data_IF_614536702414
#
_entry.id   IF_614536702414
#
_cell.length_a   1.000
_cell.length_b   1.000
_cell.length_c   1.000
_cell.angle_alpha   90.00
_cell.angle_beta   90.00
_cell.angle_gamma   90.00
#
_symmetry.space_group_name_H-M   'P 1'
#
loop_
_entity.id
_entity.type
_entity.pdbx_description
1 polymer ?
#
# COMPACT_ATOMS: atom_id res chain seq x y z
N UNK A 1 -4.88 -27.89 7.60
CA UNK A 1 -3.64 -27.88 7.90
C UNK A 1 -3.33 -28.73 6.43
N UNK A 2 -3.71 -29.53 5.56
CA UNK A 2 -3.34 -29.79 4.47
C UNK A 2 -3.59 -28.85 3.45
N UNK A 3 -4.62 -28.34 3.33
CA UNK A 3 -4.69 -27.33 2.38
C UNK A 3 -3.79 -26.09 2.62
N UNK A 4 -3.43 -25.49 3.37
CA UNK A 4 -2.15 -24.72 3.28
C UNK A 4 -1.06 -25.16 2.61
N UNK A 5 -0.59 -26.53 3.24
CA UNK A 5 0.92 -27.35 2.76
C UNK A 5 0.46 -27.57 1.26
N UNK A 6 -0.90 -27.16 0.32
CA UNK A 6 -1.04 -27.88 -1.16
C UNK A 6 -1.00 -26.42 -1.43
N UNK A 7 -1.08 -25.44 -1.17
CA UNK A 7 -0.86 -23.82 -1.29
C UNK A 7 0.63 -23.09 -1.38
N UNK A 8 0.90 -23.57 -0.29
CA UNK A 8 2.58 -23.15 -0.33
C UNK A 8 3.76 -24.06 -0.92
N UNK A 9 3.47 -25.13 -0.91
CA UNK A 9 4.19 -26.14 -1.63
C UNK A 9 5.10 -25.39 -2.96
N UNK A 10 4.21 -25.52 -4.19
CA UNK A 10 4.11 -24.63 -5.44
C UNK A 10 4.95 -22.95 -5.63
N UNK A 11 4.82 -22.23 -4.02
CA UNK A 11 5.46 -21.36 -3.87
C UNK A 11 7.26 -21.80 -3.45
N UNK A 12 7.00 -22.26 -2.52
CA UNK A 12 8.25 -23.07 -1.93
C UNK A 12 9.07 -23.98 -3.22
N UNK A 13 8.77 -24.49 -4.25
CA UNK A 13 9.01 -25.09 -4.65
C UNK A 13 9.68 -24.14 -6.25
N UNK A 14 8.89 -23.24 -6.49
CA UNK A 14 9.08 -21.53 -7.47
C UNK A 14 10.27 -21.45 -7.05
N UNK A 15 10.00 -20.64 -5.63
CA UNK A 15 11.36 -19.63 -4.93
C UNK A 15 13.31 -21.08 -4.90
N UNK A 16 12.73 -22.55 -4.47
CA UNK A 16 13.48 -23.53 -4.81
C UNK A 16 14.31 -23.22 -6.14
N UNK A 17 13.48 -23.28 -7.24
CA UNK A 17 13.92 -23.39 -8.43
C UNK A 17 14.36 -21.86 -9.37
N UNK A 18 13.86 -20.49 -8.64
CA UNK A 18 14.48 -19.23 -8.60
C UNK A 18 16.25 -19.43 -8.05
N UNK A 19 15.93 -19.72 -6.97
CA UNK A 19 17.41 -19.78 -6.07
C UNK A 19 18.33 -20.62 -6.45
N UNK A 20 17.92 -21.89 -7.60
CA UNK A 20 19.06 -22.76 -8.13
C UNK A 20 19.44 -22.82 -9.58
N UNK A 21 18.27 -21.34 -9.99
CA UNK A 21 18.53 -21.06 -11.77
C UNK A 21 19.73 -20.71 -11.61
N UNK A 22 20.67 -21.62 -12.95
CA UNK A 22 21.63 -21.25 -13.47
C UNK A 22 22.21 -19.53 -13.93
N UNK A 23 20.87 -18.60 -13.66
CA UNK A 23 21.23 -17.12 -13.84
C UNK A 23 21.49 -16.67 -12.38
N UNK A 24 21.26 -17.09 -11.67
CA UNK A 24 22.13 -16.23 -10.20
C UNK A 24 23.39 -17.71 -10.12
N UNK A 25 23.81 -18.89 -10.12
CA UNK A 25 24.65 -18.85 -10.15
C UNK A 25 25.81 -18.72 -11.24
N UNK A 26 25.38 -17.72 -12.27
CA UNK A 26 26.39 -17.18 -13.19
C UNK A 26 26.33 -15.92 -12.47
N UNK A 27 25.43 -15.25 -11.86
CA UNK A 27 25.77 -14.28 -10.57
C UNK A 27 26.59 -14.13 -10.09
N UNK A 28 28.14 -14.55 -9.97
CA UNK A 28 28.43 -15.41 -8.59
C UNK A 28 29.41 -13.88 -8.00
N UNK A 29 28.21 -12.69 -7.79
CA UNK A 29 28.71 -11.69 -7.19
C UNK A 29 27.51 -11.45 -5.91
N UNK A 30 26.83 -12.83 -5.89
CA UNK A 30 26.20 -13.25 -4.34
C UNK A 30 27.39 -13.03 -3.18
N UNK A 31 28.68 -13.82 -3.58
CA UNK A 31 29.14 -13.74 -2.37
C UNK A 31 30.11 -12.98 -2.01
N UNK A 32 29.92 -12.13 -2.62
CA UNK A 32 30.66 -10.62 -2.59
C UNK A 32 29.66 -9.25 -2.02
N UNK A 33 28.71 -9.61 -2.35
CA UNK A 33 27.67 -8.30 -2.51
C UNK A 33 26.38 -8.76 -1.22
N UNK A 34 26.52 -10.22 -0.97
CA UNK A 34 25.40 -10.68 0.32
C UNK A 34 25.98 -9.38 1.74
N UNK A 35 24.99 -8.34 1.70
CA UNK A 35 25.20 -7.29 2.84
C UNK A 35 24.78 -8.48 4.21
N UNK A 36 25.77 -8.50 5.14
CA UNK A 36 26.09 -9.26 6.78
C UNK A 36 23.89 -9.26 7.21
N UNK A 37 23.38 -9.92 7.14
CA UNK A 37 22.28 -10.27 7.59
C UNK A 37 21.95 -9.13 8.33
N UNK A 38 20.88 -7.77 8.54
CA UNK A 38 20.79 -7.19 9.51
C UNK A 38 19.90 -7.58 10.64
N UNK A 39 20.01 -7.25 12.13
CA UNK A 39 19.75 -7.69 12.82
C UNK A 39 18.19 -6.92 12.60
N UNK A 40 17.13 -7.78 13.06
CA UNK A 40 15.54 -7.68 12.92
C UNK A 40 15.47 -5.84 13.49
N UNK A 41 16.40 -5.75 14.98
CA UNK A 41 16.08 -4.04 14.78
C UNK A 41 16.24 -2.74 13.87
N UNK A 42 17.62 -3.19 13.00
CA UNK A 42 17.56 -2.64 11.82
C UNK A 42 17.00 -2.78 10.76
N UNK A 43 16.61 -3.59 10.60
CA UNK A 43 14.95 -4.17 9.51
C UNK A 43 13.62 -3.20 10.14
N UNK A 44 13.51 -3.14 11.45
CA UNK A 44 12.70 -2.45 12.26
C UNK A 44 12.68 -1.12 11.97
N UNK A 45 14.26 -0.16 12.27
CA UNK A 45 14.27 0.87 12.13
C UNK A 45 14.32 1.67 10.28
N UNK A 46 14.74 0.21 9.67
CA UNK A 46 14.61 1.27 8.25
C UNK A 46 12.88 1.06 7.58
N UNK A 47 12.32 0.06 8.12
CA UNK A 47 10.70 -0.19 8.10
C UNK A 47 10.33 0.95 8.34
N UNK A 48 10.59 1.92 9.63
CA UNK A 48 10.23 3.06 9.96
C UNK A 48 11.17 4.05 9.52
N UNK A 49 11.68 4.36 8.98
CA UNK A 49 12.48 5.50 7.95
C UNK A 49 11.57 5.53 6.93
N UNK A 50 11.41 4.27 5.89
CA UNK A 50 10.21 4.25 4.50
C UNK A 50 9.15 4.58 5.32
N UNK A 51 8.11 4.27 6.71
CA UNK A 51 7.30 4.90 6.85
C UNK A 51 7.19 6.40 6.88
N UNK A 52 8.18 7.03 7.87
CA UNK A 52 7.60 8.52 7.87
C UNK A 52 8.10 9.39 7.06
N UNK A 53 9.28 8.70 5.56
CA UNK A 53 9.69 9.65 4.39
C UNK A 53 8.08 9.44 3.92
N UNK A 54 7.82 8.15 3.44
CA UNK A 54 6.44 8.19 2.67
C UNK A 54 5.12 8.65 3.22
N UNK A 55 4.83 8.75 4.14
CA UNK A 55 3.88 9.46 5.36
C UNK A 55 4.61 11.33 5.01
N UNK A 56 5.56 11.43 5.37
CA UNK A 56 5.83 12.92 5.26
C UNK A 56 5.58 13.32 3.48
N UNK A 57 5.85 12.98 2.84
CA UNK A 57 6.06 13.13 1.37
C UNK A 57 4.75 13.61 0.52
N UNK A 58 3.74 12.61 1.06
CA UNK A 58 2.14 12.40 1.13
C UNK A 58 1.60 13.73 0.99
N UNK A 59 1.89 13.87 2.93
CA UNK A 59 1.19 14.33 3.36
C UNK A 59 1.38 15.77 2.94
N UNK A 60 2.95 16.33 2.81
CA UNK A 60 2.74 17.67 1.85
C UNK A 60 1.71 17.96 1.17
N UNK A 61 0.81 17.25 0.37
CA UNK A 61 -0.16 17.84 -0.39
C UNK A 61 -1.23 18.96 0.15
N UNK A 62 -1.24 17.98 1.62
CA UNK A 62 -2.56 18.42 2.74
C UNK A 62 -2.25 20.25 2.75
N UNK A 63 -1.39 20.69 3.19
CA UNK A 63 -1.41 21.95 3.00
C UNK A 63 -1.71 22.73 1.60
N UNK A 64 -1.37 22.37 0.73
CA UNK A 64 -1.37 22.95 -0.59
C UNK A 64 -3.14 22.93 -0.98
N UNK A 65 -3.42 21.90 -0.29
CA UNK A 65 -5.31 21.80 -0.42
C UNK A 65 -6.16 22.15 0.47
N UNK A 66 -4.90 23.07 1.22
CA UNK A 66 -6.11 23.72 2.46
C UNK A 66 -5.81 25.17 1.88
N UNK A 67 -4.76 25.62 1.49
CA UNK A 67 -4.43 26.76 1.04
C UNK A 67 -5.10 27.42 -0.28
N UNK A 68 -5.76 26.43 -0.94
CA UNK A 68 -6.24 26.79 -2.02
C UNK A 68 -7.97 26.42 -1.91
N UNK A 69 -8.78 27.51 -1.84
CA UNK A 69 -10.26 27.10 -2.23
C UNK A 69 -10.76 26.57 -3.13
N UNK A 70 -10.13 26.05 -4.30
CA UNK A 70 -10.09 25.33 -5.83
C UNK A 70 -10.24 24.01 -5.07
N UNK A 71 -9.53 23.50 -3.99
CA UNK A 71 -9.53 22.03 -3.44
C UNK A 71 -10.55 22.03 -1.88
N UNK A 72 -11.39 22.75 -2.17
CA UNK A 72 -12.06 22.73 -0.87
C UNK A 72 -13.64 22.84 -0.86
N UNK A 73 -14.64 22.81 0.04
CA UNK A 73 -15.99 22.50 -0.20
C UNK A 73 -16.30 22.44 1.46
N UNK A 74 -17.47 23.60 2.05
CA UNK A 74 -17.77 23.33 2.99
C UNK A 74 -16.70 23.36 4.23
N UNK A 75 -15.69 23.58 4.33
CA UNK A 75 -14.26 23.82 4.87
C UNK A 75 -13.51 22.46 4.94
N UNK A 76 -14.57 21.27 4.00
CA UNK A 76 -13.43 19.83 3.54
C UNK A 76 -12.57 20.11 2.44
N UNK A 77 -11.84 19.72 2.35
CA UNK A 77 -10.68 19.39 1.28
C UNK A 77 -11.33 17.94 0.83
N UNK A 78 -11.60 18.54 -0.83
CA UNK A 78 -12.01 17.51 -1.58
C UNK A 78 -11.17 16.50 -2.38
N UNK A 79 -11.94 15.30 -2.11
CA UNK A 79 -11.38 14.19 -2.97
C UNK A 79 -10.81 14.67 -4.35
N UNK A 80 -9.47 13.87 -4.91
CA UNK A 80 -8.89 14.56 -5.96
C UNK A 80 -9.39 14.16 -7.65
N UNK A 81 -10.42 12.49 -7.37
CA UNK A 81 -10.75 11.72 -8.61
C UNK A 81 -12.01 11.67 -8.46
N UNK A 82 -12.57 11.37 -9.54
CA UNK A 82 -13.82 10.82 -9.06
C UNK A 82 -14.18 9.71 -8.57
N UNK A 83 -13.03 8.39 -9.11
CA UNK A 83 -12.98 7.44 -8.61
C UNK A 83 -12.94 7.23 -7.71
N UNK A 84 -11.81 8.64 -6.69
CA UNK A 84 -12.20 8.52 -5.29
C UNK A 84 -13.57 8.77 -4.47
N UNK A 85 -14.42 9.70 -5.14
CA UNK A 85 -15.63 9.61 -5.04
C UNK A 85 -16.82 8.77 -4.48
N UNK A 86 -16.32 7.80 -5.63
CA UNK A 86 -17.07 6.33 -6.05
C UNK A 86 -16.51 5.46 -5.09
N UNK A 87 -15.32 5.09 -4.50
CA UNK A 87 -15.05 4.41 -3.68
C UNK A 87 -15.47 4.58 -2.36
N UNK A 88 -15.50 6.24 -1.93
CA UNK A 88 -15.67 6.88 -0.78
C UNK A 88 -16.92 6.48 -0.60
N UNK A 89 -18.14 6.63 -1.45
CA UNK A 89 -19.04 6.83 -1.26
C UNK A 89 -19.81 4.93 -0.91
N UNK A 90 -19.12 4.12 -1.49
CA UNK A 90 -18.62 2.82 -1.66
C UNK A 90 -18.52 2.40 -0.23
N UNK A 91 -17.51 2.94 0.52
CA UNK A 91 -17.26 2.51 1.57
C UNK A 91 -17.96 2.96 2.97
N UNK A 92 -18.90 4.21 2.87
CA UNK A 92 -19.67 4.54 3.14
C UNK A 92 -20.89 3.93 3.65
N UNK A 93 -21.08 3.54 2.43
CA UNK A 93 -22.66 2.80 2.06
C UNK A 93 -22.21 1.44 2.88
N UNK A 94 -20.83 0.92 2.95
CA UNK A 94 -20.60 -0.59 3.85
C UNK A 94 -20.78 0.03 4.90
N UNK A 95 -20.13 0.74 5.67
CA UNK A 95 -20.59 1.40 7.05
C UNK A 95 -21.54 0.88 7.36
N UNK A 96 -22.60 1.27 6.59
CA UNK A 96 -23.95 1.62 6.69
C UNK A 96 -24.61 0.67 6.96
N UNK A 97 -24.09 -0.53 6.28
CA UNK A 97 -24.92 -1.66 6.09
C UNK A 97 -25.79 -1.55 4.69
N UNK A 98 -25.62 -0.43 3.86
CA UNK A 98 -26.38 -0.28 2.96
C UNK A 98 -26.21 -0.54 1.16
N UNK A 99 -24.73 -0.93 1.17
CA UNK A 99 -23.68 -1.04 0.08
C UNK A 99 -24.68 -1.88 -1.08
N UNK A 100 -25.72 -3.02 -0.50
CA UNK A 100 -26.07 -4.01 -1.67
C UNK A 100 -27.19 -2.95 -2.00
N UNK A 101 -28.05 -2.02 -1.62
CA UNK A 101 -28.77 -1.18 -1.90
C UNK A 101 -28.93 -0.33 -3.13
N UNK A 102 -27.54 -0.57 -3.25
CA UNK A 102 -26.80 0.77 -5.07
C UNK A 102 -26.52 -0.17 -5.80
N UNK A 103 -27.51 -0.50 -7.00
CA UNK A 103 -27.42 -0.73 -8.12
C UNK A 103 -25.78 -0.48 -9.00
N UNK A 104 -25.40 0.60 -8.62
CA UNK A 104 -24.60 1.49 -9.25
C UNK A 104 -22.95 0.97 -8.50
N UNK A 105 -23.33 0.62 -7.26
CA UNK A 105 -22.06 0.49 -6.25
C UNK A 105 -21.96 -1.11 -6.19
N UNK A 106 -22.95 -1.87 -6.82
CA UNK A 106 -22.56 -3.71 -6.35
C UNK A 106 -21.78 -4.54 -6.92
N UNK A 107 -20.87 -3.27 -7.54
CA UNK A 107 -19.42 -3.75 -7.93
C UNK A 107 -18.10 -3.75 -6.87
N UNK A 108 -18.36 -2.61 -6.12
CA UNK A 108 -17.47 -2.27 -4.93
C UNK A 108 -18.03 -2.52 -3.63
N UNK A 109 -18.77 -3.81 -3.61
CA UNK A 109 -19.20 -4.70 -2.14
C UNK A 109 -17.28 -5.05 -1.12
N UNK A 110 -17.49 -4.95 -0.07
CA UNK A 110 -16.53 -5.68 0.47
C UNK A 110 -15.82 -6.81 0.04
N UNK A 111 -16.66 -7.84 -0.58
CA UNK A 111 -16.05 -8.65 -1.86
C UNK A 111 -16.33 -9.18 -3.11
N UNK A 112 -16.52 -7.24 -3.60
CA UNK A 112 -16.75 -6.88 -4.93
C UNK A 112 -15.40 -7.35 -5.53
N UNK A 113 -15.27 -6.62 -7.20
CA UNK A 113 -14.33 -6.69 -7.67
C UNK A 113 -13.04 -5.73 -7.21
N UNK A 114 -13.69 -4.63 -6.64
CA UNK A 114 -12.61 -3.36 -5.89
C UNK A 114 -12.93 -3.30 -4.50
N UNK A 115 -13.18 -4.61 -3.60
CA UNK A 115 -13.59 -4.67 -2.34
C UNK A 115 -12.42 -4.58 -1.73
N UNK A 116 -11.04 -4.65 -2.04
CA UNK A 116 -9.97 -4.59 -1.21
C UNK A 116 -9.65 -2.96 -0.54
N UNK A 117 -10.11 -1.73 -1.79
CA UNK A 117 -10.15 -0.35 -1.40
C UNK A 117 -11.18 -0.18 0.19
N UNK A 118 -12.63 -0.93 -0.35
CA UNK A 118 -13.85 -0.49 0.26
C UNK A 118 -13.64 -0.95 1.81
N UNK A 119 -12.88 -2.38 1.55
CA UNK A 119 -12.69 -2.94 3.07
C UNK A 119 -11.63 -2.29 3.82
N UNK A 120 -10.26 -1.82 3.18
CA UNK A 120 -9.69 -0.81 4.17
C UNK A 120 -10.32 -0.05 4.53
N UNK A 121 -11.16 0.84 4.02
CA UNK A 121 -12.08 2.01 4.55
C UNK A 121 -12.83 1.43 5.81
N UNK A 122 -14.18 0.86 5.53
CA UNK A 122 -14.59 0.12 6.44
C UNK A 122 -13.85 -0.48 7.28
N UNK A 123 -12.73 -1.06 7.26
CA UNK A 123 -11.70 -1.41 8.56
C UNK A 123 -11.38 -0.57 9.41
N UNK A 124 -10.91 0.58 8.54
CA UNK A 124 -10.39 1.78 9.51
C UNK A 124 -11.35 2.43 9.89
N UNK A 125 -12.73 2.53 9.43
CA UNK A 125 -13.73 3.33 10.40
C UNK A 125 -14.33 2.34 11.84
N UNK A 126 -14.22 0.88 11.63
CA UNK A 126 -14.39 0.07 12.88
C UNK A 126 -13.15 0.13 13.57
N UNK A 127 -11.83 0.48 13.46
CA UNK A 127 -10.67 0.32 14.17
C UNK A 127 -10.45 2.22 14.61
N UNK A 128 -11.06 3.17 14.33
CA UNK A 128 -10.80 4.69 14.45
C UNK A 128 -12.48 5.12 15.03
N UNK A 129 -12.22 6.68 15.34
CA UNK A 129 -13.80 7.28 15.52
C UNK A 129 -13.77 8.44 14.46
N UNK A 130 -12.51 8.48 13.56
CA UNK A 130 -12.45 9.26 12.46
C UNK A 130 -14.34 9.09 11.49
N UNK A 131 -14.33 10.80 11.09
CA UNK A 131 -15.09 10.63 9.71
C UNK A 131 -15.02 9.63 8.67
N UNK A 132 -15.66 9.26 7.73
CA UNK A 132 -15.14 8.53 6.51
C UNK A 132 -14.36 9.34 5.06
N UNK A 133 -15.19 10.90 5.75
CA UNK A 133 -14.49 11.80 4.71
C UNK A 133 -12.65 11.73 5.06
N UNK A 134 -12.41 11.85 6.66
CA UNK A 134 -11.16 11.96 7.05
C UNK A 134 -10.30 10.58 6.75
N UNK A 135 -10.64 9.28 6.76
CA UNK A 135 -10.50 8.30 6.89
C UNK A 135 -10.29 8.22 5.10
N UNK A 136 -10.95 8.54 4.00
CA UNK A 136 -10.71 8.40 2.58
C UNK A 136 -9.62 9.52 2.25
N UNK A 137 -9.36 10.88 2.88
CA UNK A 137 -8.75 11.54 2.51
C UNK A 137 -7.20 10.91 2.92
N UNK A 138 -6.99 10.46 3.99
CA UNK A 138 -5.54 10.03 5.00
C UNK A 138 -5.47 8.54 4.63
N UNK A 139 -5.85 7.86 4.14
CA UNK A 139 -5.57 6.30 4.09
C UNK A 139 -4.59 6.18 2.84
N UNK A 140 -4.77 7.16 1.63
CA UNK A 140 -3.74 7.15 0.71
C UNK A 140 -2.14 7.84 1.19
N UNK A 141 -2.22 8.50 2.04
CA UNK A 141 -0.85 8.78 2.76
C UNK A 141 -0.53 7.23 3.62
N UNK A 142 -1.01 6.72 4.47
CA UNK A 142 -0.46 5.54 4.90
C UNK A 142 -0.01 4.06 4.29
N UNK A 143 -1.21 3.33 3.83
CA UNK A 143 -1.01 2.41 2.85
C UNK A 143 -0.41 2.14 1.77
N UNK A 144 0.59 3.15 1.11
CA UNK A 144 1.42 2.81 0.13
C UNK A 144 2.67 2.59 0.69
N UNK A 145 2.70 3.34 1.65
CA UNK A 145 4.09 3.54 2.42
C UNK A 145 4.38 1.63 2.89
N UNK A 146 3.77 0.71 3.02
CA UNK A 146 3.56 -0.42 3.07
C UNK A 146 3.98 -1.40 2.00
N UNK A 147 4.18 -0.78 0.62
CA UNK A 147 5.00 -0.95 -0.09
C UNK A 147 6.07 -1.28 -0.25
N UNK A 148 6.75 -0.24 -0.08
CA UNK A 148 8.16 0.33 0.62
C UNK A 148 8.32 -0.83 1.38
N UNK A 149 8.13 -0.94 2.34
CA UNK A 149 8.08 -1.74 3.77
C UNK A 149 8.48 -3.55 2.89
N UNK A 150 7.52 -3.95 2.50
CA UNK A 150 7.54 -4.61 1.58
C UNK A 150 8.75 -4.96 0.74
N UNK A 151 9.50 -4.18 0.26
CA UNK A 151 10.57 -4.11 -1.06
C UNK A 151 11.38 -4.45 0.33
N UNK A 152 11.58 -3.53 1.24
CA UNK A 152 13.01 -3.51 2.27
C UNK A 152 12.88 -5.09 2.53
N UNK A 153 11.62 -5.63 3.14
CA UNK A 153 11.35 -6.86 3.60
C UNK A 153 11.86 -8.19 2.04
N UNK A 154 11.50 -7.99 1.38
CA UNK A 154 11.73 -8.85 0.02
C UNK A 154 13.49 -8.43 0.02
N UNK A 155 13.72 -7.23 0.01
CA UNK A 155 15.55 -7.53 -0.29
C UNK A 155 16.30 -8.33 1.12
N UNK A 156 15.87 -7.86 2.47
CA UNK A 156 16.33 -8.40 3.62
C UNK A 156 16.01 -10.26 3.42
N UNK A 157 15.40 -10.68 2.96
CA UNK A 157 14.74 -11.90 2.55
C UNK A 157 16.10 -12.60 1.64
N UNK A 158 16.04 -11.85 0.74
CA UNK A 158 17.04 -12.26 -0.34
C UNK A 158 18.66 -11.88 0.09
N UNK A 159 19.10 -11.28 1.30
CA UNK A 159 20.00 -11.12 1.72
C UNK A 159 20.75 -9.19 1.52
N UNK A 160 19.51 -9.02 1.15
CA UNK A 160 20.16 -7.37 0.63
C UNK A 160 19.82 -6.52 1.12
N UNK A 161 19.74 -6.17 2.81
CA UNK A 161 19.13 -5.54 3.45
C UNK A 161 19.21 -4.01 2.78
N UNK A 162 20.07 -3.13 2.84
CA UNK A 162 20.60 -2.22 1.96
C UNK A 162 20.11 -1.63 0.94
N UNK A 163 20.22 -2.57 0.14
CA UNK A 163 19.43 -2.69 -1.10
C UNK A 163 18.28 -2.68 -1.08
N UNK A 164 17.42 -3.02 -0.08
CA UNK A 164 15.78 -2.99 0.20
C UNK A 164 15.38 -1.76 0.76
N UNK A 165 16.04 -1.32 1.50
CA UNK A 165 16.37 0.10 2.01
C UNK A 165 15.78 1.18 1.10
N UNK A 166 16.85 0.57 0.19
CA UNK A 166 16.81 1.87 -0.87
C UNK A 166 15.93 1.82 -2.29
N UNK A 167 15.49 0.67 -2.38
CA UNK A 167 14.90 0.05 -2.98
C UNK A 167 13.61 0.32 -2.57
N UNK A 168 12.80 0.31 -1.76
CA UNK A 168 11.77 1.15 -0.96
C UNK A 168 11.82 2.25 -1.05
N UNK A 169 12.71 3.00 -0.77
CA UNK A 169 12.79 4.02 -0.65
C UNK A 169 12.28 4.86 -2.12
N UNK A 170 13.32 4.32 -3.33
CA UNK A 170 12.79 4.86 -4.39
C UNK A 170 11.35 4.29 -4.74
N UNK A 171 10.51 3.30 -4.25
CA UNK A 171 9.71 2.90 -4.61
C UNK A 171 8.70 4.08 -4.21
N UNK A 172 8.84 4.55 -3.22
CA UNK A 172 7.58 4.97 -2.07
C UNK A 172 7.26 6.47 -2.57
N UNK A 173 8.47 7.01 -3.32
CA UNK A 173 9.54 8.48 -3.81
C UNK A 173 8.96 8.59 -5.71
N UNK A 174 8.80 6.83 -5.95
CA UNK A 174 8.54 7.50 -7.41
C UNK A 174 7.49 8.11 -8.02
N UNK A 175 7.47 9.00 -9.35
CA UNK A 175 6.44 10.21 -9.56
C UNK A 175 5.13 9.44 -10.00
N UNK A 176 4.92 8.09 -10.66
CA UNK A 176 3.81 7.83 -11.00
C UNK A 176 3.08 7.63 -9.80
N UNK A 177 3.51 6.43 -8.67
CA UNK A 177 3.26 6.13 -7.55
C UNK A 177 2.98 7.23 -6.79
N UNK A 178 3.58 8.38 -6.35
CA UNK A 178 3.40 9.18 -5.53
C UNK A 178 2.49 10.05 -6.04
N UNK A 179 1.99 10.47 -7.32
CA UNK A 179 0.93 11.52 -7.57
C UNK A 179 -0.48 10.51 -7.94
N UNK A 180 -0.54 9.04 -7.70
CA UNK A 180 -1.52 8.04 -8.06
C UNK A 180 -1.70 8.08 -6.15
N UNK A 181 -0.95 8.56 -5.19
CA UNK A 181 -1.38 7.25 -3.93
C UNK A 181 -0.80 9.31 -3.07
N UNK A 182 -1.13 10.51 -3.01
CA UNK A 182 -1.01 11.73 -2.13
C UNK A 182 -2.23 11.69 -1.94
N UNK A 183 -2.38 12.44 -0.77
CA UNK A 183 -3.63 12.63 -0.39
C UNK A 183 -5.09 13.00 -1.02
N UNK A 184 -6.26 12.55 -0.92
CA UNK A 184 -7.20 12.25 -1.09
C UNK A 184 -7.43 11.51 -2.21
N UNK A 185 -5.98 11.00 -3.10
CA UNK A 185 -6.22 10.16 -3.88
C UNK A 185 -6.62 8.72 -3.65
N UNK A 186 -7.81 8.26 -3.10
CA UNK A 186 -8.38 7.30 -2.99
C UNK A 186 -8.66 6.05 -3.90
N UNK A 187 -8.29 5.58 -4.02
CA UNK A 187 -8.15 4.77 -5.72
C UNK A 187 -7.47 3.48 -5.41
N UNK A 188 -7.58 2.17 -6.33
CA UNK A 188 -7.31 0.70 -6.62
C UNK A 188 -5.82 0.73 -6.32
N UNK A 189 -5.50 1.94 -6.76
CA UNK A 189 -3.54 2.40 -7.10
C UNK A 189 -2.87 2.16 -6.07
N UNK A 190 -3.76 2.57 -4.84
CA UNK A 190 -2.85 1.83 -3.22
C UNK A 190 -2.52 0.82 -2.79
N UNK A 191 -3.63 -0.59 -3.54
CA UNK A 191 -3.14 -1.69 -3.21
C UNK A 191 -3.00 -2.52 -4.16
N UNK A 192 -3.07 -2.07 -5.21
CA UNK A 192 -2.48 -2.78 -6.82
C UNK A 192 -0.94 -3.03 -6.76
N UNK A 193 -0.19 -2.98 -5.94
CA UNK A 193 1.28 -3.14 -5.58
C UNK A 193 1.46 -4.15 -4.80
N UNK A 194 0.52 -4.77 -3.83
CA UNK A 194 0.69 -4.67 -2.59
C UNK A 194 -0.54 -6.49 -2.84
N UNK A 195 -1.49 -5.60 -2.80
CA UNK A 195 -2.15 -7.29 -3.94
C UNK A 195 -2.43 -7.29 -5.05
N UNK A 196 -1.72 -8.22 -5.78
CA UNK A 196 -1.41 -8.51 -6.97
C UNK A 196 -2.73 -9.06 -7.77
#
# INVERSE_FOLDING_TARGET
IDTLKRISQPIVEAYHRFMNSELLQRINLSDKIQDKQLSLRWIMLFALIILIYSVTIRYAWIPIYSDNASYQWNDEILLTTNDAYHYATSAKLAVDGQIHNNSQLTHNSLFGENGAIVASAWLASKLTSFSMETITLYLPIILPSLTGILVLLIGHLLGFSAMGLVAGLITVSSNIFLVRTRAGYFDTDLLTLIIP
#
